data_IF_081732076558
#
_entry.id   IF_081732076558
#
_cell.length_a   1.000
_cell.length_b   1.000
_cell.length_c   1.000
_cell.angle_alpha   90.00
_cell.angle_beta   90.00
_cell.angle_gamma   90.00
#
_symmetry.space_group_name_H-M   'P 1'
#
loop_
_entity.id
_entity.type
_entity.pdbx_description
1 polymer ?
#
# COMPACT_ATOMS: atom_id res chain seq x y z
N UNK A 1 -8.49 -39.21 -12.03
CA UNK A 1 -8.29 -37.94 -12.64
C UNK A 1 -6.98 -38.39 -13.29
N UNK A 2 -6.46 -36.78 -14.43
CA UNK A 2 -5.26 -36.36 -14.60
C UNK A 2 -4.07 -36.12 -13.67
N UNK A 3 -4.69 -35.66 -12.48
CA UNK A 3 -4.08 -34.71 -11.54
C UNK A 3 -3.95 -33.43 -11.75
N UNK A 4 -4.57 -33.17 -12.63
CA UNK A 4 -4.37 -31.59 -13.20
C UNK A 4 -5.21 -30.49 -12.38
N UNK A 5 -4.61 -29.49 -11.81
CA UNK A 5 -5.41 -28.48 -10.84
C UNK A 5 -6.90 -27.68 -12.13
N UNK A 6 -7.74 -27.45 -11.18
CA UNK A 6 -8.85 -27.40 -12.19
C UNK A 6 -9.57 -26.29 -11.91
N UNK A 7 -10.29 -25.01 -12.05
CA UNK A 7 -11.83 -24.30 -12.01
C UNK A 7 -12.30 -25.19 -12.57
N UNK A 8 -13.83 -24.93 -11.35
CA UNK A 8 -14.83 -25.38 -11.87
C UNK A 8 -16.00 -24.66 -11.46
N UNK A 9 -17.14 -24.64 -11.60
CA UNK A 9 -18.13 -23.51 -11.25
C UNK A 9 -18.84 -24.58 -10.37
N UNK A 10 -19.69 -23.79 -8.96
CA UNK A 10 -20.48 -24.68 -7.96
C UNK A 10 -22.11 -24.10 -7.65
N UNK A 11 -22.58 -25.11 -8.10
CA UNK A 11 -23.86 -24.23 -7.70
C UNK A 11 -24.22 -24.86 -6.47
N UNK A 12 -24.65 -23.63 -5.18
CA UNK A 12 -24.83 -24.01 -4.24
C UNK A 12 -26.58 -24.20 -3.72
N UNK A 13 -27.33 -24.39 -4.68
CA UNK A 13 -28.74 -25.09 -4.41
C UNK A 13 -28.37 -26.67 -5.20
N UNK A 14 -27.69 -27.28 -5.02
CA UNK A 14 -27.35 -28.45 -5.40
C UNK A 14 -27.01 -29.23 -4.01
N UNK A 15 -28.11 -30.08 -3.76
CA UNK A 15 -27.73 -31.53 -2.56
C UNK A 15 -26.71 -31.86 -1.73
N UNK A 16 -25.48 -31.57 -2.83
CA UNK A 16 -24.42 -31.94 -2.61
C UNK A 16 -23.34 -31.02 -2.31
N UNK A 17 -23.94 -29.68 -2.41
CA UNK A 17 -23.04 -28.52 -1.83
C UNK A 17 -23.65 -28.24 -0.15
N UNK A 18 -22.96 -28.55 1.10
CA UNK A 18 -23.21 -28.27 2.22
C UNK A 18 -22.02 -26.88 2.69
N UNK A 19 -23.17 -26.08 3.37
CA UNK A 19 -23.33 -25.07 4.02
C UNK A 19 -23.47 -25.01 5.44
N UNK A 20 -21.65 -25.42 5.81
CA UNK A 20 -21.27 -26.18 7.98
C UNK A 20 -21.59 -25.20 8.94
N UNK A 21 -20.92 -23.72 8.49
CA UNK A 21 -21.45 -22.60 9.41
C UNK A 21 -20.78 -21.09 8.97
N UNK A 22 -21.41 -20.34 9.41
CA UNK A 22 -20.32 -19.10 9.66
C UNK A 22 -19.41 -19.20 10.39
N UNK A 23 -18.44 -18.92 10.10
CA UNK A 23 -17.21 -18.63 10.80
C UNK A 23 -16.85 -17.41 11.40
N UNK A 24 -18.02 -16.31 11.29
CA UNK A 24 -17.38 -15.05 12.00
C UNK A 24 -19.00 -14.58 12.50
N UNK A 25 -18.48 -13.68 13.78
CA UNK A 25 -19.55 -12.78 13.81
C UNK A 25 -19.49 -11.46 13.78
N UNK A 26 -19.53 -11.14 12.78
CA UNK A 26 -19.40 -9.66 11.89
C UNK A 26 -20.63 -9.34 11.19
N UNK A 27 -20.85 -8.47 10.31
CA UNK A 27 -21.41 -7.90 9.37
C UNK A 27 -21.46 -8.67 7.85
N UNK A 28 -20.32 -9.18 7.62
CA UNK A 28 -19.76 -10.13 6.66
C UNK A 28 -20.13 -11.32 6.99
N UNK A 29 -20.14 -12.18 5.91
CA UNK A 29 -20.64 -13.45 6.09
C UNK A 29 -19.25 -14.34 4.83
N UNK A 30 -18.40 -15.09 6.31
CA UNK A 30 -17.49 -16.07 6.05
C UNK A 30 -18.09 -17.45 5.95
N UNK A 31 -18.46 -18.02 5.12
CA UNK A 31 -18.11 -19.34 5.42
C UNK A 31 -17.65 -20.68 5.30
N UNK A 32 -17.76 -21.75 6.04
CA UNK A 32 -16.81 -22.84 5.84
C UNK A 32 -18.06 -23.73 4.83
N UNK A 33 -17.75 -24.38 3.92
CA UNK A 33 -18.56 -25.16 2.93
C UNK A 33 -17.87 -26.56 2.71
N UNK A 34 -18.88 -27.21 2.17
CA UNK A 34 -18.25 -28.59 1.83
C UNK A 34 -18.73 -29.25 0.24
N UNK A 35 -18.13 -29.82 -0.43
CA UNK A 35 -18.68 -30.49 -1.52
C UNK A 35 -18.48 -31.83 -1.09
N UNK A 36 -19.69 -32.31 -1.12
CA UNK A 36 -19.83 -34.10 -1.06
C UNK A 36 -20.73 -35.17 -1.89
N UNK A 37 -19.40 -35.92 -2.34
CA UNK A 37 -20.38 -36.21 -3.73
C UNK A 37 -20.43 -35.75 -4.95
N UNK A 38 -19.77 -34.05 -4.67
CA UNK A 38 -20.60 -33.23 -5.75
C UNK A 38 -19.99 -33.68 -7.33
N UNK A 39 -21.03 -33.78 -8.14
CA UNK A 39 -21.02 -34.44 -9.48
C UNK A 39 -20.01 -32.90 -10.50
N UNK A 40 -19.47 -33.17 -11.08
CA UNK A 40 -18.18 -32.24 -11.72
C UNK A 40 -18.19 -32.67 -13.14
N UNK A 41 -19.18 -31.90 -14.12
CA UNK A 41 -19.01 -32.38 -15.30
C UNK A 41 -18.11 -31.42 -16.17
N UNK A 42 -18.12 -31.85 -17.54
CA UNK A 42 -16.80 -31.37 -18.53
C UNK A 42 -17.66 -29.79 -18.94
N UNK A 43 -19.16 -29.76 -18.69
CA UNK A 43 -19.80 -27.95 -18.84
C UNK A 43 -19.47 -27.32 -17.45
N UNK A 44 -19.02 -28.23 -16.16
CA UNK A 44 -18.91 -26.95 -14.98
C UNK A 44 -17.37 -26.38 -14.97
N UNK A 45 -16.78 -27.11 -16.08
CA UNK A 45 -15.23 -26.48 -16.01
C UNK A 45 -14.82 -25.70 -16.71
N UNK A 46 -14.11 -24.29 -16.49
CA UNK A 46 -13.62 -23.22 -16.80
C UNK A 46 -12.57 -23.53 -17.22
N UNK A 47 -11.12 -24.24 -16.59
CA UNK A 47 -10.20 -24.23 -16.86
C UNK A 47 -9.57 -25.57 -16.59
N UNK A 48 -8.34 -26.02 -17.33
CA UNK A 48 -7.69 -27.02 -16.05
C UNK A 48 -6.22 -27.22 -16.49
N UNK A 49 -5.44 -27.61 -15.55
CA UNK A 49 -3.49 -27.63 -15.51
C UNK A 49 -3.39 -26.24 -15.74
N UNK A 50 -2.23 -25.79 -16.61
CA UNK A 50 -1.26 -24.64 -16.31
C UNK A 50 -2.59 -23.15 -16.44
N UNK A 51 -3.35 -23.54 -17.17
CA UNK A 51 -4.34 -22.48 -17.20
C UNK A 51 -5.01 -21.50 -16.42
N UNK A 52 -5.67 -23.08 -15.40
CA UNK A 52 -6.46 -22.88 -14.31
C UNK A 52 -5.15 -22.35 -13.04
N UNK A 53 -4.15 -22.57 -13.07
CA UNK A 53 -3.38 -22.40 -12.23
C UNK A 53 -2.86 -20.73 -12.33
N UNK A 54 -2.22 -20.57 -14.13
CA UNK A 54 -2.43 -18.72 -14.08
C UNK A 54 -3.70 -18.35 -13.56
N UNK A 55 -4.52 -18.57 -13.78
CA UNK A 55 -6.27 -17.45 -13.94
C UNK A 55 -6.36 -17.96 -12.50
N UNK A 56 -5.86 -18.61 -11.04
CA UNK A 56 -6.04 -18.02 -9.80
C UNK A 56 -4.95 -17.19 -9.42
N UNK A 57 -3.60 -16.94 -10.36
CA UNK A 57 -2.92 -16.00 -10.14
C UNK A 57 -3.12 -14.76 -10.55
N UNK A 58 -3.77 -14.61 -11.40
CA UNK A 58 -4.21 -13.49 -12.38
C UNK A 58 -5.52 -12.85 -11.40
N UNK A 59 -6.41 -13.59 -10.69
CA UNK A 59 -7.60 -13.14 -9.82
C UNK A 59 -7.26 -12.31 -8.84
N UNK A 60 -5.94 -13.19 -8.06
CA UNK A 60 -5.45 -12.46 -6.99
C UNK A 60 -5.15 -10.90 -7.43
N UNK A 61 -4.56 -10.79 -9.10
CA UNK A 61 -4.08 -9.12 -9.30
C UNK A 61 -5.60 -8.44 -8.96
N UNK A 62 -6.67 -8.97 -9.58
CA UNK A 62 -7.99 -8.08 -9.33
C UNK A 62 -8.39 -7.55 -7.99
N UNK A 63 -8.18 -8.82 -6.89
CA UNK A 63 -8.58 -8.62 -5.77
C UNK A 63 -7.33 -7.67 -5.18
N UNK A 64 -6.10 -7.77 -5.35
CA UNK A 64 -4.97 -7.15 -4.95
C UNK A 64 -5.20 -5.36 -5.10
N UNK A 65 -5.82 -5.13 -6.58
CA UNK A 65 -6.23 -3.58 -6.74
C UNK A 65 -7.48 -3.12 -5.90
N UNK A 66 -8.45 -3.86 -5.48
CA UNK A 66 -9.64 -3.31 -5.08
C UNK A 66 -9.60 -2.97 -3.41
N UNK A 67 -8.55 -3.56 -2.88
CA UNK A 67 -8.00 -3.40 -1.50
C UNK A 67 -7.84 -1.84 -0.95
N UNK A 68 -6.78 -1.68 -2.24
CA UNK A 68 -6.06 -0.32 -1.57
C UNK A 68 -7.21 0.83 -2.05
N UNK A 69 -8.08 0.86 -2.60
CA UNK A 69 -9.09 2.22 -2.61
C UNK A 69 -10.11 1.78 -1.74
N UNK A 70 -10.64 0.83 -1.42
CA UNK A 70 -11.35 0.53 0.01
C UNK A 70 -10.68 0.84 1.49
N UNK A 71 -9.19 0.70 1.42
CA UNK A 71 -8.80 1.37 2.58
C UNK A 71 -8.58 2.89 2.80
N UNK A 72 -8.44 3.47 1.41
CA UNK A 72 -7.97 5.12 1.48
C UNK A 72 -9.55 5.31 1.84
N UNK A 73 -10.85 4.75 1.34
CA UNK A 73 -11.84 5.27 1.45
C UNK A 73 -12.35 5.10 3.27
N UNK A 74 -12.19 3.88 3.70
CA UNK A 74 -12.22 3.50 5.13
C UNK A 74 -11.66 4.91 6.04
N UNK A 75 -10.19 4.93 5.43
CA UNK A 75 -9.32 6.13 6.16
C UNK A 75 -9.97 7.64 6.28
N UNK A 76 -10.34 8.00 4.69
CA UNK A 76 -10.71 8.55 5.04
C UNK A 76 -12.27 9.47 5.61
N UNK A 77 -13.37 8.92 5.58
CA UNK A 77 -14.32 8.34 6.04
C UNK A 77 -13.94 8.95 7.51
N UNK A 78 -12.95 7.95 8.36
CA UNK A 78 -12.53 7.67 9.53
C UNK A 78 -11.63 9.49 10.40
N UNK A 79 -10.87 10.29 9.00
CA UNK A 79 -10.23 11.04 9.40
C UNK A 79 -11.76 12.22 9.07
N UNK A 80 -12.64 12.31 8.44
CA UNK A 80 -13.64 13.13 8.69
C UNK A 80 -14.43 13.16 10.04
N UNK A 81 -14.86 12.06 10.68
CA UNK A 81 -15.25 11.87 11.66
C UNK A 81 -14.46 12.25 13.30
N UNK A 82 -13.12 12.15 12.77
CA UNK A 82 -12.28 12.25 14.04
C UNK A 82 -11.71 13.85 14.03
N UNK A 83 -11.42 14.43 12.71
CA UNK A 83 -11.09 15.90 12.76
C UNK A 83 -12.84 16.87 13.04
N UNK A 84 -14.03 16.36 12.74
CA UNK A 84 -15.13 16.82 13.44
C UNK A 84 -15.38 16.79 14.90
N UNK A 85 -14.43 15.48 15.37
CA UNK A 85 -14.62 15.47 16.92
C UNK A 85 -13.77 16.90 17.61
N UNK A 86 -12.51 16.24 16.97
CA UNK A 86 -11.34 16.92 17.99
C UNK A 86 -11.51 18.76 17.99
N UNK A 87 -12.23 19.23 16.94
CA UNK A 87 -11.83 20.78 16.17
C UNK A 87 -13.02 21.16 17.01
N UNK A 88 -14.38 20.16 17.41
CA UNK A 88 -15.39 20.84 18.06
C UNK A 88 -15.08 20.94 19.93
N UNK A 89 -14.07 20.08 20.04
CA UNK A 89 -13.99 19.80 21.73
C UNK A 89 -12.90 20.90 22.02
N UNK A 90 -13.19 21.33 23.43
CA UNK A 90 -12.36 21.95 24.13
C UNK A 90 -11.86 21.29 25.58
N UNK A 91 -10.62 21.05 26.02
CA UNK A 91 -10.04 20.19 27.40
C UNK A 91 -9.51 21.07 28.09
N UNK A 92 -9.56 21.70 28.99
CA UNK A 92 -8.42 22.52 29.86
C UNK A 92 -8.32 23.58 29.36
N UNK A 93 -9.41 24.48 28.69
CA UNK A 93 -10.06 25.54 28.11
C UNK A 93 -8.31 26.04 26.86
N UNK A 94 -8.16 24.81 26.37
CA UNK A 94 -7.49 24.87 24.78
C UNK A 94 -8.58 23.67 23.82
N UNK A 95 -8.91 24.32 22.57
CA UNK A 95 -9.46 23.33 21.74
C UNK A 95 -8.23 21.98 21.43
N UNK A 96 -8.99 20.90 21.46
CA UNK A 96 -8.11 19.70 21.35
C UNK A 96 -7.00 19.61 20.00
N UNK A 97 -7.45 20.56 18.84
CA UNK A 97 -6.75 20.18 17.67
C UNK A 97 -5.32 21.31 17.78
N UNK A 98 -5.51 22.21 18.57
CA UNK A 98 -4.41 22.79 18.97
C UNK A 98 -3.51 22.58 20.19
N UNK A 99 -3.39 20.93 20.45
CA UNK A 99 -2.68 20.29 21.22
C UNK A 99 -1.64 20.46 20.00
N UNK A 100 -0.31 20.61 20.61
CA UNK A 100 0.88 19.76 19.65
C UNK A 100 0.62 18.39 19.02
N UNK A 101 0.59 17.75 20.05
CA UNK A 101 0.33 15.98 19.54
C UNK A 101 -0.94 15.85 18.88
N UNK A 102 -2.09 16.14 19.33
CA UNK A 102 -3.11 16.33 18.23
C UNK A 102 -2.72 16.80 16.76
N UNK A 103 -2.20 17.57 16.65
CA UNK A 103 -2.14 18.44 15.19
C UNK A 103 -1.22 17.91 14.83
N UNK A 104 0.28 17.07 15.33
CA UNK A 104 0.82 16.09 14.52
C UNK A 104 0.43 14.91 14.53
N UNK A 105 -0.34 14.32 14.95
CA UNK A 105 -1.42 13.13 14.86
C UNK A 105 -2.05 13.31 13.46
N UNK A 106 -3.19 14.36 13.36
CA UNK A 106 -3.52 14.98 12.28
C UNK A 106 -2.96 14.79 10.89
N UNK A 107 -1.88 15.50 10.76
CA UNK A 107 -0.84 15.98 9.65
C UNK A 107 -0.38 15.15 9.45
N UNK A 108 0.19 14.38 10.06
CA UNK A 108 1.06 12.33 9.75
C UNK A 108 -0.36 11.87 9.14
N UNK A 109 -1.74 11.64 9.78
CA UNK A 109 -2.53 11.08 9.35
C UNK A 109 -2.86 11.36 7.16
N UNK A 110 -2.98 12.66 7.50
CA UNK A 110 -3.41 13.44 6.30
C UNK A 110 -2.64 13.31 5.55
N UNK A 111 -1.35 13.35 5.42
CA UNK A 111 -0.15 13.32 4.59
C UNK A 111 -0.29 11.83 4.02
N UNK A 112 -0.05 10.86 5.12
CA UNK A 112 -0.07 9.20 4.69
C UNK A 112 -1.68 9.22 3.71
N UNK A 113 -2.39 9.62 4.24
CA UNK A 113 -3.49 9.15 3.22
C UNK A 113 -3.83 10.13 1.92
N UNK A 114 -2.93 11.30 2.11
CA UNK A 114 -2.87 12.00 0.78
C UNK A 114 -1.97 10.72 -0.13
N UNK A 115 -0.77 10.46 0.51
CA UNK A 115 0.36 9.90 -0.09
C UNK A 115 -0.50 8.28 -0.77
N UNK A 116 -1.10 7.76 -0.21
CA UNK A 116 -2.02 6.58 -0.18
C UNK A 116 -2.75 6.73 -1.63
N UNK A 117 -3.36 8.06 -2.01
CA UNK A 117 -4.53 8.43 -3.07
C UNK A 117 -3.39 8.47 -4.13
N UNK A 118 -2.40 9.01 -3.86
CA UNK A 118 -1.56 9.57 -5.19
C UNK A 118 -0.94 8.41 -5.84
N UNK A 119 -0.26 7.47 -5.01
CA UNK A 119 0.56 6.13 -5.14
C UNK A 119 -1.17 5.31 -5.78
N UNK A 120 -1.81 5.32 -5.57
CA UNK A 120 -2.74 4.35 -5.85
C UNK A 120 -3.27 4.63 -7.34
N UNK A 121 -3.91 5.91 -7.43
CA UNK A 121 -4.13 7.05 -8.54
C UNK A 121 -3.29 6.11 -9.78
N UNK A 122 -2.26 6.21 -9.37
CA UNK A 122 -0.73 6.70 -10.40
C UNK A 122 -0.72 5.24 -10.99
N UNK A 123 -0.60 4.06 -9.80
CA UNK A 123 -0.75 2.52 -10.07
C UNK A 123 -1.89 2.13 -11.11
N UNK A 124 -3.33 2.91 -10.56
CA UNK A 124 -4.17 2.27 -11.43
C UNK A 124 -4.28 2.65 -13.08
N UNK A 125 -3.37 3.98 -13.47
CA UNK A 125 -3.03 4.53 -14.85
C UNK A 125 -2.41 3.11 -15.72
N UNK A 126 -0.96 2.47 -14.62
CA UNK A 126 0.02 1.43 -15.23
C UNK A 126 -1.13 -0.04 -15.85
N UNK A 127 -2.00 -0.19 -14.20
CA UNK A 127 -2.89 -1.78 -14.63
C UNK A 127 -3.94 -1.75 -15.94
N UNK A 128 -4.67 -0.21 -16.13
CA UNK A 128 -5.30 -0.07 -16.97
C UNK A 128 -4.69 -0.06 -18.39
N UNK A 129 -3.23 0.36 -18.19
CA UNK A 129 -2.17 0.24 -19.80
C UNK A 129 -1.52 -1.42 -19.77
N UNK A 130 -1.80 -2.13 -18.98
CA UNK A 130 -0.93 -3.00 -19.20
C UNK A 130 -1.51 -4.14 -20.63
N UNK A 131 -0.17 -4.34 -20.86
CA UNK A 131 -0.14 -5.79 -21.97
C UNK A 131 0.76 -6.91 -21.74
N UNK A 132 0.45 -7.28 -22.40
CA UNK A 132 1.71 -8.65 -22.66
C UNK A 132 3.04 -8.23 -22.80
N UNK A 133 3.69 -7.04 -22.68
CA UNK A 133 4.65 -6.22 -23.27
C UNK A 133 5.17 -5.51 -22.43
N UNK A 134 4.40 -4.48 -21.57
CA UNK A 134 4.23 -3.96 -20.55
C UNK A 134 3.40 -4.52 -19.19
N UNK A 135 3.91 -4.92 -18.44
CA UNK A 135 3.67 -6.15 -17.06
C UNK A 135 4.18 -5.14 -15.93
N UNK A 136 4.56 -3.64 -15.75
CA UNK A 136 5.08 -3.00 -15.19
C UNK A 136 4.06 -2.98 -13.63
N UNK A 137 2.44 -3.33 -13.86
CA UNK A 137 1.88 -3.02 -13.00
C UNK A 137 1.89 -4.62 -12.30
N UNK A 138 2.78 -5.81 -12.45
CA UNK A 138 3.06 -6.54 -11.80
C UNK A 138 3.97 -6.67 -10.28
N UNK A 139 4.66 -4.78 -10.78
CA UNK A 139 5.22 -4.52 -9.18
C UNK A 139 4.38 -3.77 -8.63
N UNK A 140 3.44 -2.53 -9.60
CA UNK A 140 3.12 -1.56 -8.59
C UNK A 140 1.64 -1.86 -8.08
N UNK A 141 1.38 -3.21 -8.47
CA UNK A 141 -0.45 -3.43 -7.71
C UNK A 141 -0.39 -4.17 -6.59
N UNK A 142 0.92 -4.45 -6.26
CA UNK A 142 1.40 -5.69 -5.36
C UNK A 142 1.83 -4.24 -4.37
N UNK A 143 2.56 -3.50 -4.38
CA UNK A 143 2.99 -2.65 -4.12
C UNK A 143 1.58 -1.71 -3.59
N UNK A 144 0.91 -1.50 -4.62
CA UNK A 144 -0.59 -0.90 -3.81
C UNK A 144 -1.07 -1.40 -2.37
N UNK A 145 -1.38 -2.80 -2.81
CA UNK A 145 -1.63 -3.40 -1.97
C UNK A 145 -1.02 -3.68 -0.99
N UNK A 146 0.23 -3.74 -0.77
CA UNK A 146 1.08 -3.77 0.68
C UNK A 146 0.66 -2.69 1.48
N UNK A 147 1.49 -1.30 0.31
CA UNK A 147 2.09 -0.14 1.34
C UNK A 147 0.72 0.56 1.71
N UNK A 148 -0.32 0.42 0.95
CA UNK A 148 -1.23 1.51 1.35
C UNK A 148 -2.52 0.94 2.50
N UNK A 149 -2.25 -0.90 2.64
CA UNK A 149 -2.56 -1.24 3.69
C UNK A 149 -2.40 -1.03 4.80
N UNK A 150 -1.07 -0.79 4.60
CA UNK A 150 -0.09 -0.81 6.25
C UNK A 150 -0.32 0.73 6.41
N UNK A 151 -0.12 1.00 5.36
CA UNK A 151 -0.20 2.98 5.73
C UNK A 151 -1.87 3.36 6.21
N UNK A 152 -3.08 2.35 5.91
CA UNK A 152 -4.17 2.68 6.50
C UNK A 152 -4.35 2.27 7.51
N UNK A 153 -3.35 1.23 8.27
CA UNK A 153 -3.64 0.86 9.90
C UNK A 153 -2.74 2.05 10.81
N UNK A 154 -1.48 2.22 10.12
CA UNK A 154 -0.89 4.04 10.88
C UNK A 154 -2.07 5.05 11.05
N UNK A 155 -2.54 5.05 9.72
CA UNK A 155 -3.79 6.49 9.52
C UNK A 155 -4.68 6.04 10.65
N UNK A 156 -4.89 4.93 11.12
CA UNK A 156 -6.41 4.85 11.79
C UNK A 156 -5.00 4.27 13.56
N UNK A 157 -4.48 4.43 13.00
CA UNK A 157 -4.11 3.87 14.42
C UNK A 157 -3.62 5.43 15.02
N UNK A 158 -2.80 6.28 14.06
CA UNK A 158 -2.92 7.84 14.64
C UNK A 158 -3.88 8.93 14.79
N UNK A 159 -5.41 8.46 14.23
CA UNK A 159 -6.72 8.95 14.61
C UNK A 159 -6.86 8.70 15.64
N UNK A 160 -6.74 6.90 15.98
CA UNK A 160 -7.41 6.62 17.27
C UNK A 160 -6.95 7.59 18.48
N UNK A 161 -5.88 7.62 18.46
CA UNK A 161 -4.73 8.31 19.34
C UNK A 161 -5.60 9.62 19.76
N UNK A 162 -6.01 10.33 18.95
CA UNK A 162 -7.01 11.83 19.00
C UNK A 162 -8.32 11.41 19.07
N UNK A 163 -9.39 10.68 18.67
CA UNK A 163 -10.72 10.98 18.85
C UNK A 163 -10.98 9.77 19.93
N UNK A 164 -10.09 9.24 20.83
CA UNK A 164 -9.95 8.51 22.44
C UNK A 164 -10.94 7.83 22.29
N UNK A 165 -11.64 7.72 23.31
CA UNK A 165 -13.07 6.61 24.00
C UNK A 165 -14.21 7.17 23.10
N UNK A 166 -14.39 7.84 22.03
CA UNK A 166 -15.40 8.10 21.08
C UNK A 166 -15.15 7.19 20.23
N UNK A 167 -13.74 6.95 19.77
CA UNK A 167 -13.33 5.73 18.86
C UNK A 167 -14.66 4.30 19.11
N UNK A 168 -14.50 4.21 20.54
CA UNK A 168 -15.03 2.52 21.11
C UNK A 168 -16.49 2.98 20.92
N UNK A 169 -17.05 3.59 20.47
CA UNK A 169 -18.57 4.24 20.71
C UNK A 169 -19.01 3.38 19.15
N UNK A 170 -19.75 2.17 19.65
CA UNK A 170 -20.63 1.45 18.42
C UNK A 170 -21.14 2.20 17.08
N UNK A 171 -21.73 3.00 17.34
CA UNK A 171 -22.22 3.96 16.39
C UNK A 171 -21.77 4.62 15.31
N UNK A 172 -20.47 4.43 15.75
CA UNK A 172 -19.43 5.55 15.26
C UNK A 172 -19.03 4.42 13.98
N UNK A 173 -18.63 5.42 12.77
CA UNK A 173 -17.91 4.76 11.63
C UNK A 173 -16.72 4.04 12.18
N UNK A 174 -15.73 5.19 12.89
CA UNK A 174 -14.96 5.02 13.33
C UNK A 174 -14.37 3.75 13.96
N UNK A 175 -15.48 2.97 15.34
CA UNK A 175 -15.52 2.10 15.42
C UNK A 175 -15.42 1.28 14.67
N UNK A 176 -16.14 0.87 13.39
CA UNK A 176 -16.18 0.01 12.70
C UNK A 176 -14.55 -0.18 11.84
N UNK A 177 -14.22 0.77 11.38
CA UNK A 177 -12.99 1.02 10.73
C UNK A 177 -11.76 0.50 11.85
N UNK A 178 -11.81 0.92 12.72
CA UNK A 178 -11.06 0.30 13.85
C UNK A 178 -10.86 -1.20 13.88
N UNK A 179 -12.02 -1.69 13.92
CA UNK A 179 -11.92 -3.23 14.21
C UNK A 179 -11.21 -3.68 12.61
N UNK A 180 -11.68 -3.45 11.57
CA UNK A 180 -11.44 -4.18 10.21
C UNK A 180 -10.19 -3.59 9.45
N UNK A 181 -9.62 -2.65 9.74
CA UNK A 181 -8.86 -1.89 8.94
C UNK A 181 -7.69 -2.30 9.30
N UNK A 182 -7.63 -3.95 10.39
CA UNK A 182 -6.12 -4.96 9.73
C UNK A 182 -6.28 -5.75 9.09
N UNK A 183 -7.45 -5.97 8.69
CA UNK A 183 -7.97 -7.23 7.82
C UNK A 183 -7.35 -6.72 6.05
N UNK A 184 -7.48 -6.20 5.67
CA UNK A 184 -6.57 -5.60 4.04
C UNK A 184 -5.21 -5.88 3.73
N UNK A 185 -4.19 -5.86 4.85
CA UNK A 185 -2.93 -6.11 4.93
C UNK A 185 -2.95 -7.48 5.12
N UNK A 186 -3.93 -8.60 5.70
CA UNK A 186 -3.68 -10.37 5.87
C UNK A 186 -4.45 -10.53 4.02
N UNK A 187 -5.09 -10.24 3.77
CA UNK A 187 -5.84 -10.70 2.72
C UNK A 187 -5.09 -10.49 1.17
N UNK A 188 -5.89 -11.21 0.64
CA UNK A 188 -5.12 -11.04 -1.38
C UNK A 188 -3.40 -11.50 -1.05
N UNK A 189 -3.27 -12.83 -0.57
CA UNK A 189 -1.79 -12.72 -0.38
C UNK A 189 -0.98 -11.73 0.89
N UNK A 190 -0.57 -12.06 2.53
CA UNK A 190 -0.11 -11.29 3.22
C UNK A 190 0.82 -10.78 2.72
N UNK A 191 1.36 -9.74 4.07
CA UNK A 191 2.35 -8.62 3.23
C UNK A 191 3.62 -9.46 2.91
N UNK A 192 3.89 -10.41 3.44
CA UNK A 192 5.08 -11.29 3.47
C UNK A 192 5.24 -11.70 2.38
N UNK A 193 3.71 -12.20 1.57
CA UNK A 193 4.16 -13.34 -0.27
C UNK A 193 4.20 -12.10 -0.74
N UNK A 194 3.34 -10.81 -0.53
CA UNK A 194 3.82 -9.77 -1.16
C UNK A 194 5.05 -8.78 -1.55
N UNK A 195 5.47 -9.18 -0.38
CA UNK A 195 6.81 -8.71 -0.34
C UNK A 195 7.87 -9.74 -1.17
N UNK A 196 8.30 -10.83 -0.79
CA UNK A 196 8.61 -11.67 -1.59
C UNK A 196 8.67 -11.79 -2.88
N UNK A 197 7.08 -11.36 -3.60
CA UNK A 197 7.11 -11.63 -4.98
C UNK A 197 8.21 -10.09 -5.70
N UNK A 198 7.69 -8.69 -4.61
CA UNK A 198 8.15 -7.24 -5.41
C UNK A 198 9.55 -7.79 -4.95
N UNK A 199 10.19 -8.26 -4.35
CA UNK A 199 11.85 -8.67 -4.12
C UNK A 199 12.55 -9.13 -5.67
N UNK A 200 11.90 -9.79 -6.53
CA UNK A 200 12.35 -10.88 -7.17
C UNK A 200 12.55 -9.16 -8.83
N UNK A 201 12.18 -8.53 -8.53
CA UNK A 201 12.23 -6.95 -9.64
C UNK A 201 12.92 -5.77 -9.02
N UNK A 202 13.53 -6.14 -7.26
CA UNK A 202 14.77 -4.67 -6.80
C UNK A 202 16.16 -5.09 -8.02
N UNK A 203 16.61 -6.22 -8.96
CA UNK A 203 17.78 -6.08 -9.87
C UNK A 203 17.53 -5.71 -10.16
N UNK A 204 16.58 -5.58 -10.99
CA UNK A 204 15.73 -5.29 -12.68
C UNK A 204 15.53 -3.34 -12.65
N UNK A 205 15.01 -3.63 -11.18
CA UNK A 205 14.47 -1.99 -10.92
C UNK A 205 15.77 -1.01 -11.00
N UNK A 206 16.76 -1.51 -10.03
CA UNK A 206 17.28 -0.62 -9.35
C UNK A 206 18.98 -0.89 -10.47
N UNK A 207 18.82 -1.86 -11.27
CA UNK A 207 20.22 -2.16 -11.85
C UNK A 207 20.15 -2.70 -13.76
N UNK A 208 19.07 -2.56 -13.83
CA UNK A 208 18.96 -3.06 -15.15
C UNK A 208 17.37 -2.05 -15.59
N UNK A 209 17.71 -0.66 -15.79
CA UNK A 209 16.48 0.09 -16.69
C UNK A 209 16.26 -0.53 -17.96
N UNK A 210 15.36 -0.17 -18.62
CA UNK A 210 14.62 -0.28 -19.86
C UNK A 210 13.89 0.79 -20.60
N UNK A 211 13.86 1.39 -21.51
CA UNK A 211 12.77 2.40 -22.23
C UNK A 211 11.70 1.42 -22.22
N UNK A 212 10.57 2.57 -21.54
CA UNK A 212 9.06 2.52 -21.92
C UNK A 212 8.65 3.55 -22.73
N UNK A 213 7.18 3.73 -23.69
CA UNK A 213 6.84 4.69 -23.48
C UNK A 213 6.04 5.33 -22.34
N UNK A 214 6.18 6.62 -22.25
CA UNK A 214 5.19 6.88 -21.01
C UNK A 214 3.85 6.82 -21.04
N UNK A 215 3.63 6.60 -20.02
CA UNK A 215 2.07 6.07 -19.42
C UNK A 215 0.93 7.60 -19.03
N UNK A 216 0.74 7.61 -19.62
CA UNK A 216 -0.15 9.11 -19.01
C UNK A 216 -1.66 8.77 -18.84
N UNK A 217 -1.81 9.84 -18.08
CA UNK A 217 -3.09 9.07 -17.11
C UNK A 217 -4.57 8.63 -17.72
N UNK A 218 -5.31 8.08 -17.25
CA UNK A 218 -6.46 7.10 -18.07
C UNK A 218 -7.58 7.74 -17.71
N UNK A 219 -8.44 8.28 -18.23
CA UNK A 219 -9.72 8.66 -17.74
C UNK A 219 -10.79 8.11 -18.61
N UNK A 220 -10.37 7.53 -20.30
CA UNK A 220 -11.28 7.18 -21.21
C UNK A 220 -11.93 6.14 -20.31
N UNK A 221 -13.63 5.52 -20.79
CA UNK A 221 -13.99 4.80 -20.23
C UNK A 221 -14.30 3.79 -21.31
N UNK A 222 -12.61 2.97 -21.46
CA UNK A 222 -12.37 2.11 -22.42
C UNK A 222 -12.82 0.50 -21.12
N UNK A 223 -12.37 -0.64 -22.28
CA UNK A 223 -12.66 -1.65 -21.52
C UNK A 223 -11.23 -2.13 -21.35
N UNK A 224 -10.91 -2.50 -20.18
CA UNK A 224 -9.84 -2.71 -19.42
C UNK A 224 -9.24 -4.20 -20.26
N UNK A 225 -9.42 -4.69 -21.21
CA UNK A 225 -9.47 -6.33 -21.64
C UNK A 225 -8.40 -7.00 -20.95
N UNK A 226 -6.88 -6.71 -21.00
CA UNK A 226 -5.80 -7.20 -20.14
C UNK A 226 -6.42 -7.58 -18.82
N UNK A 227 -7.19 -6.57 -17.94
CA UNK A 227 -7.64 -7.48 -16.85
C UNK A 227 -7.85 -8.35 -16.52
N UNK A 228 -8.17 -8.90 -17.78
CA UNK A 228 -9.06 -10.37 -17.80
C UNK A 228 -8.70 -11.34 -18.43
N UNK A 229 -7.10 -10.68 -19.28
CA UNK A 229 -6.33 -11.57 -19.91
C UNK A 229 -4.92 -11.56 -19.83
N UNK A 230 -4.53 -11.73 -18.84
CA UNK A 230 -3.38 -11.42 -17.91
C UNK A 230 -2.23 -12.14 -18.46
N UNK A 231 -2.09 -13.40 -19.06
CA UNK A 231 -1.02 -14.22 -19.66
C UNK A 231 -0.65 -14.84 -18.78
N UNK A 232 0.38 -15.91 -18.86
CA UNK A 232 1.23 -16.45 -17.90
C UNK A 232 1.82 -15.83 -16.51
N UNK A 233 1.08 -16.54 -15.40
CA UNK A 233 1.71 -15.71 -14.48
C UNK A 233 3.32 -16.07 -14.32
N UNK A 234 3.85 -16.81 -14.74
CA UNK A 234 5.61 -16.91 -14.66
C UNK A 234 6.48 -15.77 -14.98
N UNK A 235 7.92 -15.48 -14.66
CA UNK A 235 8.40 -15.02 -15.72
C UNK A 235 8.54 -13.55 -14.66
N UNK A 236 8.24 -12.98 -13.59
CA UNK A 236 8.08 -11.74 -12.75
C UNK A 236 9.42 -11.28 -12.80
N UNK A 237 10.42 -12.10 -12.67
CA UNK A 237 11.89 -11.64 -12.42
C UNK A 237 12.34 -10.61 -14.07
N UNK A 238 11.95 -11.21 -14.84
CA UNK A 238 11.87 -10.44 -16.42
C UNK A 238 11.35 -9.53 -16.71
N UNK A 239 10.86 -9.27 -15.71
CA UNK A 239 10.16 -7.78 -15.95
C UNK A 239 10.86 -6.32 -15.66
N UNK A 240 11.02 -5.67 -16.64
CA UNK A 240 11.77 -4.04 -16.14
C UNK A 240 11.15 -3.40 -16.29
N UNK A 241 11.35 -2.08 -15.85
CA UNK A 241 11.29 -1.03 -15.46
C UNK A 241 12.42 0.73 -16.13
N UNK A 242 11.23 1.46 -16.26
CA UNK A 242 11.86 2.91 -16.65
C UNK A 242 12.79 2.92 -15.10
N UNK A 243 13.90 3.75 -15.66
CA UNK A 243 15.11 4.62 -14.81
C UNK A 243 13.94 5.26 -13.92
N UNK A 244 13.62 4.87 -12.53
CA UNK A 244 13.11 5.71 -11.05
C UNK A 244 13.61 7.31 -11.40
N UNK A 245 15.29 7.69 -11.37
CA UNK A 245 16.16 8.96 -10.91
C UNK A 245 15.55 9.71 -11.39
N UNK A 246 14.87 10.00 -13.10
CA UNK A 246 14.29 11.05 -13.49
C UNK A 246 13.73 11.97 -12.92
N UNK A 247 12.40 11.26 -12.66
CA UNK A 247 11.29 12.14 -12.01
C UNK A 247 11.74 12.20 -10.04
N UNK A 248 12.65 11.55 -9.40
CA UNK A 248 12.98 12.07 -8.21
C UNK A 248 13.66 13.33 -8.63
N UNK A 249 15.02 13.64 -9.92
CA UNK A 249 15.86 14.28 -9.41
C UNK A 249 15.05 15.70 -9.78
N UNK A 250 13.40 15.85 -10.86
CA UNK A 250 12.59 16.74 -10.84
C UNK A 250 11.95 17.61 -9.60
N UNK A 251 11.73 16.76 -8.54
CA UNK A 251 11.35 17.10 -7.45
C UNK A 251 12.54 17.61 -6.35
N UNK A 252 13.93 17.31 -6.53
CA UNK A 252 15.32 17.31 -5.66
C UNK A 252 15.12 18.25 -5.12
N UNK A 253 14.96 19.57 -5.27
CA UNK A 253 14.54 20.68 -4.71
C UNK A 253 14.05 21.55 -3.59
N UNK A 254 13.40 20.22 -3.51
CA UNK A 254 12.32 19.96 -2.32
C UNK A 254 13.58 19.58 -0.96
N UNK A 255 13.52 19.70 0.11
CA UNK A 255 14.62 19.67 0.94
C UNK A 255 14.28 18.17 1.40
N UNK A 256 13.32 17.73 1.64
CA UNK A 256 13.01 15.87 2.19
C UNK A 256 12.67 15.08 1.17
N UNK A 257 12.49 15.44 -0.20
CA UNK A 257 13.08 14.64 -1.57
C UNK A 257 14.22 14.29 -1.49
N UNK A 258 15.29 15.90 -1.09
CA UNK A 258 16.46 15.79 -1.70
C UNK A 258 17.58 14.42 -0.45
N UNK A 259 16.62 14.43 0.95
CA UNK A 259 17.00 13.50 1.78
C UNK A 259 17.11 12.02 1.20
N UNK A 260 15.72 12.17 1.25
CA UNK A 260 15.01 10.62 0.58
C UNK A 260 15.81 9.69 -0.59
N UNK A 261 16.17 10.90 -1.85
CA UNK A 261 17.48 10.51 -2.61
C UNK A 261 18.37 9.63 -2.07
N UNK A 262 19.05 10.34 -1.21
CA UNK A 262 19.99 9.68 -0.66
C UNK A 262 20.40 8.91 0.28
N UNK A 263 19.27 8.43 1.10
CA UNK A 263 18.88 7.23 1.91
C UNK A 263 18.40 6.25 0.37
N UNK A 264 18.30 6.16 -0.74
CA UNK A 264 17.71 5.50 -1.83
C UNK A 264 19.21 5.45 -2.06
N UNK A 265 20.26 5.98 -2.49
CA UNK A 265 21.45 5.87 -2.97
C UNK A 265 22.02 4.98 -1.85
N UNK A 266 22.21 5.21 -0.92
CA UNK A 266 22.39 4.35 0.11
C UNK A 266 22.10 3.15 0.39
N UNK A 267 20.88 2.70 0.14
CA UNK A 267 20.24 1.39 -0.14
C UNK A 267 20.51 0.91 -1.58
N UNK A 268 21.00 1.49 -2.39
CA UNK A 268 20.95 1.07 -4.01
C UNK A 268 22.88 0.17 -3.54
N UNK A 269 23.56 1.47 -3.37
CA UNK A 269 24.95 1.21 -3.06
C UNK A 269 25.23 -0.19 -2.23
N UNK A 270 24.27 -0.72 -0.92
CA UNK A 270 24.19 -1.50 -0.10
C UNK A 270 23.61 -2.63 -0.92
N UNK A 271 22.84 -2.93 -1.67
CA UNK A 271 22.59 -3.60 -2.51
C UNK A 271 23.36 -4.10 -3.48
N UNK A 272 23.98 -3.35 -3.67
CA UNK A 272 25.49 -3.74 -4.91
C UNK A 272 26.75 -4.16 -4.33
N UNK A 273 27.41 -3.48 -3.00
CA UNK A 273 28.33 -3.86 -2.85
C UNK A 273 27.98 -5.33 -1.51
N UNK A 274 26.90 -5.27 -0.60
CA UNK A 274 26.68 -6.19 0.01
C UNK A 274 25.27 -6.99 0.09
N UNK A 275 24.83 -6.90 -1.36
CA UNK A 275 23.44 -7.85 -1.57
C UNK A 275 23.15 -8.84 -0.35
N UNK A 276 21.84 -9.18 -0.20
CA UNK A 276 21.49 -10.33 1.12
C UNK A 276 22.21 -11.53 0.89
N UNK A 277 22.86 -12.28 1.65
CA UNK A 277 23.38 -13.91 1.26
C UNK A 277 22.33 -14.92 1.03
N UNK A 278 22.41 -15.95 1.32
CA UNK A 278 21.33 -16.96 1.26
C UNK A 278 20.55 -17.26 2.57
N UNK A 279 21.06 -16.67 3.79
CA UNK A 279 20.75 -17.13 5.04
C UNK A 279 20.12 -15.98 5.41
N UNK A 280 20.51 -14.36 4.89
CA UNK A 280 19.84 -13.12 5.06
C UNK A 280 18.42 -13.69 4.02
N UNK A 281 18.61 -14.09 2.71
CA UNK A 281 17.24 -14.42 1.87
C UNK A 281 16.50 -15.29 2.64
N UNK A 282 16.59 -16.14 3.11
CA UNK A 282 15.52 -17.27 3.89
C UNK A 282 15.27 -16.64 5.21
N UNK A 283 15.68 -16.08 5.82
CA UNK A 283 15.20 -15.06 7.55
C UNK A 283 14.28 -14.15 6.88
N UNK A 284 12.90 -14.31 7.16
CA UNK A 284 11.60 -13.70 7.09
C UNK A 284 12.18 -11.96 7.62
N UNK A 285 12.37 -11.99 8.59
CA UNK A 285 12.64 -10.66 9.72
C UNK A 285 13.75 -9.33 8.74
N UNK A 286 14.76 -10.72 8.31
CA UNK A 286 15.68 -9.57 7.12
C UNK A 286 15.48 -9.25 5.59
N UNK A 287 14.75 -10.22 4.74
CA UNK A 287 14.22 -9.93 3.60
C UNK A 287 13.06 -9.17 3.80
N UNK A 288 11.95 -9.51 4.54
CA UNK A 288 11.04 -8.61 4.45
C UNK A 288 11.55 -7.06 4.90
N UNK A 289 11.89 -6.37 6.02
CA UNK A 289 12.65 -5.63 5.85
C UNK A 289 13.11 -4.51 4.90
N UNK A 290 14.17 -5.64 3.69
CA UNK A 290 15.04 -5.16 2.56
C UNK A 290 13.78 -4.86 1.51
N UNK A 291 12.57 -6.02 1.71
CA UNK A 291 11.28 -5.51 0.54
C UNK A 291 10.53 -4.57 0.79
N UNK A 292 10.85 -3.42 2.21
CA UNK A 292 9.69 -2.63 2.60
C UNK A 292 10.64 -1.55 2.05
N UNK A 293 11.58 -1.36 2.00
CA UNK A 293 12.68 -0.88 1.82
C UNK A 293 12.73 -0.23 0.48
N UNK A 294 12.73 -1.29 -0.58
CA UNK A 294 12.40 -1.79 -1.84
C UNK A 294 11.02 -0.67 -2.04
N UNK A 295 10.00 -1.23 -1.64
CA UNK A 295 8.77 -1.16 -1.93
C UNK A 295 8.51 0.54 -1.66
N UNK A 296 9.12 0.87 -0.77
CA UNK A 296 8.87 2.88 -0.03
C UNK A 296 9.47 3.25 -1.25
N UNK A 297 10.66 3.13 -2.18
CA UNK A 297 10.87 3.70 -3.40
C UNK A 297 10.06 3.39 -4.44
N UNK A 298 9.74 2.44 -4.58
CA UNK A 298 8.54 2.49 -6.03
C UNK A 298 7.23 3.12 -5.21
N UNK A 299 6.95 3.16 -4.12
CA UNK A 299 5.70 4.60 -3.08
C UNK A 299 6.26 5.33 -3.97
N UNK A 300 7.47 6.10 -3.86
CA UNK A 300 7.72 7.67 -3.38
C UNK A 300 7.91 7.96 -5.67
N UNK A 301 8.45 7.13 -5.99
CA UNK A 301 8.72 7.31 -7.49
C UNK A 301 6.96 7.90 -7.80
N UNK A 302 5.65 6.51 -7.42
CA UNK A 302 4.42 6.73 -8.13
C UNK A 302 4.17 8.01 -7.58
N UNK A 303 4.19 8.25 -6.18
CA UNK A 303 3.64 9.69 -5.33
C UNK A 303 4.04 10.93 -6.73
N UNK A 304 5.31 10.63 -6.49
CA UNK A 304 6.03 11.91 -7.52
C UNK A 304 5.41 11.81 -8.68
N UNK A 305 5.17 10.73 -9.45
CA UNK A 305 4.69 10.87 -10.72
C UNK A 305 3.08 11.19 -10.92
N UNK A 306 2.38 10.77 -9.67
CA UNK A 306 1.25 11.62 -9.66
C UNK A 306 1.59 12.72 -9.65
N UNK A 307 2.04 13.50 -8.42
CA UNK A 307 2.49 14.94 -8.02
C UNK A 307 2.49 15.78 -9.12
N UNK A 308 3.92 15.07 -10.18
CA UNK A 308 3.35 16.39 -11.53
C UNK A 308 2.38 16.09 -12.10
N UNK A 309 1.23 14.92 -12.54
CA UNK A 309 0.50 14.90 -12.83
C UNK A 309 -0.34 15.81 -12.93
N UNK A 310 -0.87 16.13 -11.13
CA UNK A 310 -2.00 17.01 -11.02
C UNK A 310 -1.17 18.20 -10.83
N UNK A 311 -0.21 18.83 -10.71
CA UNK A 311 0.73 19.56 -10.29
C UNK A 311 0.35 20.31 -8.84
N UNK A 312 0.62 18.69 -7.86
CA UNK A 312 0.15 18.96 -7.22
C UNK A 312 1.01 20.10 -6.09
N UNK A 313 0.92 20.83 -5.23
CA UNK A 313 1.45 21.99 -4.22
C UNK A 313 2.86 21.25 -3.22
N UNK A 314 4.34 21.99 -4.29
CA UNK A 314 5.26 21.39 -3.87
C UNK A 314 5.53 21.22 -2.03
N UNK A 315 4.42 22.25 -1.22
CA UNK A 315 4.62 22.17 0.45
C UNK A 315 4.54 20.93 0.74
N UNK A 316 2.56 20.29 0.26
CA UNK A 316 2.37 19.35 0.45
C UNK A 316 3.52 18.08 -0.17
N UNK A 317 4.37 17.69 -1.41
CA UNK A 317 4.74 16.93 -1.51
C UNK A 317 6.34 16.82 -0.93
N UNK A 318 6.74 17.75 -0.30
CA UNK A 318 7.91 17.97 0.92
C UNK A 318 7.40 17.60 2.03
N UNK A 319 6.36 17.52 2.11
CA UNK A 319 5.45 17.50 3.30
C UNK A 319 5.45 15.79 3.81
N UNK A 320 4.94 15.35 2.41
CA UNK A 320 4.77 13.90 2.52
C UNK A 320 5.84 13.22 2.51
N UNK A 321 7.09 13.88 1.71
CA UNK A 321 8.22 13.26 1.67
C UNK A 321 8.87 13.35 3.50
N UNK A 322 8.64 13.87 4.45
CA UNK A 322 8.85 14.06 5.39
C UNK A 322 8.81 12.56 6.74
N UNK A 323 7.31 12.05 6.09
CA UNK A 323 7.14 10.64 6.90
C UNK A 323 8.09 9.76 6.38
N UNK A 324 7.83 9.89 5.04
CA UNK A 324 8.55 8.97 4.60
C UNK A 324 10.17 8.58 4.15
N UNK A 325 10.84 9.72 4.97
CA UNK A 325 12.43 9.35 5.37
C UNK A 325 12.18 9.13 6.49
N UNK A 326 11.63 9.20 7.74
CA UNK A 326 11.59 8.54 9.05
C UNK A 326 11.06 7.28 8.98
N UNK A 327 10.03 6.52 7.95
CA UNK A 327 9.98 5.43 7.98
C UNK A 327 11.37 4.69 7.04
N UNK A 328 11.57 5.21 6.33
CA UNK A 328 12.94 4.62 5.59
C UNK A 328 13.97 4.60 7.02
N UNK A 329 14.57 5.47 7.64
CA UNK A 329 15.32 5.22 8.47
C UNK A 329 15.08 4.53 9.54
N UNK A 330 13.71 3.97 10.01
CA UNK A 330 13.13 3.13 11.11
C UNK A 330 13.10 1.84 10.00
N UNK A 331 13.03 1.56 8.93
CA UNK A 331 13.60 0.58 8.31
C UNK A 331 15.71 -0.11 8.21
N UNK A 332 15.96 0.74 8.39
CA UNK A 332 16.97 0.73 8.63
C UNK A 332 18.07 0.54 9.88
N UNK A 333 17.16 1.11 11.22
CA UNK A 333 17.21 0.60 12.30
C UNK A 333 16.74 -0.96 12.27
N UNK A 334 16.03 -1.22 12.16
CA UNK A 334 15.39 -2.39 11.84
C UNK A 334 16.25 -3.70 11.23
N UNK A 335 17.12 -3.08 9.76
CA UNK A 335 18.15 -4.19 9.71
C UNK A 335 19.06 -4.32 10.67
N UNK A 336 19.71 -3.07 10.76
CA UNK A 336 21.13 -2.82 11.50
C UNK A 336 20.75 -3.98 12.74
N UNK A 337 19.91 -4.04 13.66
CA UNK A 337 19.85 -4.43 14.79
C UNK A 337 19.72 -5.82 14.70
N UNK A 338 19.59 -6.71 13.44
CA UNK A 338 19.61 -7.89 13.15
C UNK A 338 20.67 -8.65 13.05
N UNK A 339 20.77 -10.04 14.06
CA UNK A 339 21.99 -11.00 14.32
C UNK A 339 22.51 -10.81 12.82
N UNK A 340 21.80 -11.77 11.73
CA UNK A 340 22.15 -11.93 10.53
C UNK A 340 23.13 -10.67 9.92
N UNK A 341 22.95 -9.45 10.19
CA UNK A 341 22.93 -7.99 9.43
C UNK A 341 24.32 -8.44 9.49
N UNK A 342 25.40 -8.22 8.25
CA UNK A 342 27.15 -8.11 8.41
C UNK A 342 27.43 -6.69 8.56
N UNK A 343 28.86 -6.68 8.39
CA UNK A 343 29.62 -5.18 9.02
C UNK A 343 29.44 -3.94 8.06
N UNK A 344 29.41 -4.71 6.54
CA UNK A 344 29.54 -3.58 5.79
C UNK A 344 28.20 -3.11 5.76
N UNK A 345 26.79 -3.95 5.65
CA UNK A 345 25.34 -3.56 5.77
C UNK A 345 25.34 -2.73 6.85
N UNK A 346 25.78 -3.16 7.77
CA UNK A 346 25.64 -2.16 8.93
C UNK A 346 26.11 -0.88 8.83
N UNK A 347 27.30 -0.47 8.35
CA UNK A 347 27.66 0.91 8.02
C UNK A 347 26.66 1.43 6.99
N UNK A 348 25.99 1.10 6.20
CA UNK A 348 25.26 1.52 5.43
C UNK A 348 23.77 2.19 6.32
N UNK A 349 23.34 1.27 6.90
CA UNK A 349 21.96 1.03 7.51
C UNK A 349 22.20 2.26 9.12
N UNK A 350 23.72 2.16 9.38
CA UNK A 350 23.85 3.33 10.37
C UNK A 350 23.80 5.00 9.40
N UNK A 351 24.27 4.93 8.58
CA UNK A 351 24.15 6.13 7.84
C UNK A 351 22.62 6.67 7.74
N UNK A 352 22.11 5.64 7.16
CA UNK A 352 20.60 5.49 6.48
C UNK A 352 19.50 5.97 7.75
N UNK A 353 19.68 5.51 8.78
CA UNK A 353 18.98 5.19 10.13
C UNK A 353 19.50 7.04 10.56
N UNK A 354 20.32 7.66 10.37
CA UNK A 354 20.61 9.06 11.10
C UNK A 354 20.17 10.11 10.45
N UNK A 355 19.56 9.70 9.32
CA UNK A 355 19.35 10.54 8.32
C UNK A 355 17.56 10.85 8.77
N UNK A 356 17.61 12.18 9.21
CA UNK A 356 16.52 13.07 9.42
C UNK A 356 15.31 13.90 8.48
N UNK A 357 14.60 14.06 8.35
CA UNK A 357 13.81 14.91 7.69
C UNK A 357 14.27 16.63 8.18
N UNK A 358 13.86 17.55 7.00
CA UNK A 358 14.11 18.88 7.40
C UNK A 358 13.14 19.83 7.38
N UNK A 359 13.11 20.21 8.71
CA UNK A 359 11.71 21.23 9.33
C UNK A 359 11.88 21.89 8.88
N UNK A 360 10.37 22.35 8.09
CA UNK A 360 9.79 23.82 7.57
C UNK A 360 8.77 24.05 8.71
N UNK A 361 9.02 24.61 9.64
CA UNK A 361 7.65 24.67 10.58
C UNK A 361 6.67 25.94 9.95
N UNK A 362 6.77 26.70 8.93
CA UNK A 362 5.98 27.59 8.16
C UNK A 362 5.35 27.27 7.35
N UNK A 363 5.83 26.05 6.51
CA UNK A 363 5.62 25.06 5.75
C UNK A 363 4.57 24.31 6.69
N UNK A 364 4.59 23.59 7.64
CA UNK A 364 3.88 22.88 8.17
C UNK A 364 2.51 23.21 8.63
N UNK A 365 2.75 24.62 9.74
CA UNK A 365 1.83 25.36 9.29
C UNK A 365 0.90 26.42 8.50
N UNK A 366 1.36 26.30 7.41
CA UNK A 366 0.86 26.34 5.65
C UNK A 366 -0.51 25.38 5.69
N UNK A 367 0.11 24.03 5.60
CA UNK A 367 -0.56 22.53 5.49
C UNK A 367 -1.59 22.52 6.30
N UNK A 368 -1.30 23.06 7.59
CA UNK A 368 -2.29 22.43 8.54
C UNK A 368 -3.38 23.74 8.67
N UNK A 369 -3.58 24.87 8.33
CA UNK A 369 -4.20 25.79 8.03
C UNK A 369 -5.10 25.49 6.68
N UNK A 370 -4.65 25.23 5.45
CA UNK A 370 -5.45 25.49 4.59
C UNK A 370 -5.49 24.11 4.00
N UNK A 371 -5.28 22.93 4.67
CA UNK A 371 -5.49 21.28 4.15
C UNK A 371 -6.10 20.64 5.37
N UNK A 372 -5.75 20.75 6.13
CA UNK A 372 -6.08 20.21 6.95
C UNK A 372 -6.84 20.62 8.51
N UNK A 373 -6.85 21.61 9.10
CA UNK A 373 -7.93 21.78 9.97
C UNK A 373 -9.59 22.00 9.25
N UNK A 374 -9.29 22.91 7.96
CA UNK A 374 -10.21 23.33 7.56
C UNK A 374 -11.10 22.22 6.86
N UNK A 375 -10.62 21.17 7.03
CA UNK A 375 -11.66 19.45 6.71
C UNK A 375 -13.02 19.44 7.57
N UNK A 376 -12.80 20.21 8.76
CA UNK A 376 -13.40 20.86 10.02
C UNK A 376 -15.26 20.96 9.16
N UNK A 377 -16.14 19.71 9.55
CA UNK A 377 -17.29 20.36 8.90
C UNK A 377 -17.67 19.87 7.16
N UNK A 378 -16.48 19.31 6.81
CA UNK A 378 -16.64 19.43 4.98
C UNK A 378 -17.61 18.28 4.86
N UNK A 379 -17.35 17.21 5.97
CA UNK A 379 -18.01 16.04 5.23
C UNK A 379 -18.50 15.08 6.96
N UNK A 380 -19.52 14.75 6.80
CA UNK A 380 -20.37 13.94 7.77
C UNK A 380 -20.80 12.56 7.06
N UNK A 381 -20.17 11.19 7.79
CA UNK A 381 -21.02 10.15 7.01
C UNK A 381 -22.80 10.66 7.39
N UNK A 382 -23.83 9.99 6.38
CA UNK A 382 -25.46 10.04 7.11
C UNK A 382 -25.07 8.97 8.05
N UNK A 383 -26.04 9.87 9.35
CA UNK A 383 -26.14 8.95 10.39
C UNK A 383 -26.94 7.48 10.04
N UNK A 384 -26.75 6.64 10.32
CA UNK A 384 -27.07 5.52 10.05
C UNK A 384 -28.44 5.18 11.10
N UNK A 385 -29.37 5.92 11.34
CA UNK A 385 -30.75 6.08 12.00
C UNK A 385 -31.61 5.91 11.16
N UNK A 386 -31.53 4.45 10.54
CA UNK A 386 -32.63 3.43 9.67
C UNK A 386 -32.49 2.38 10.84
#
# INVERSE_FOLDING_TARGET
>A
GSDDYCFFVTNFRNKAFELKRNVISHQEYVAQFALNDYPVTEDDILSRGPSAWDSALNTVNVGKFNIGPASIGACEHAFYEAINHAANRTLYGVRVTDMPHVKGNFMQAWLRLVGMKLYQRRATDYFRKATADDRRYLLFNPTSKMKVTTQSEDVISLLWEVIAAKGFERDTFFSTVAGDINGPAKLEGTVHVNVQLIRKFIKKYFFNPTDYAPVGPVFDQTDDLFLFNQGTASGLGKVQFNDYRPIFDEFKSLPNVSVFIKQISLFREMLEKAFPDKVQEMDPSFSLTVGEMFSIVVYGQLILEQAKIDNLDKDIVNQIFDFMVRDFSGFGLQIYAKATTNEVQRGYCKEIMLMMPVPDPAQYDRIWQTCVICLNGEYEMTDRKG
#
